data_IF_053428350814
#
_entry.id   IF_053428350814
#
_cell.length_a   1.000
_cell.length_b   1.000
_cell.length_c   1.000
_cell.angle_alpha   90.00
_cell.angle_beta   90.00
_cell.angle_gamma   90.00
#
_symmetry.space_group_name_H-M   'P 1'
#
loop_
_entity.id
_entity.type
_entity.pdbx_description
1 polymer ?
#
# COMPACT_ATOMS: atom_id res chain seq x y z
N UNK A 1 3.04 -6.67 35.41
CA UNK A 1 1.98 -6.66 34.71
C UNK A 1 3.01 -7.61 33.51
N UNK A 2 2.79 -8.30 33.08
CA UNK A 2 3.43 -8.83 32.04
C UNK A 2 3.29 -8.64 30.76
N UNK A 3 4.25 -8.32 30.00
CA UNK A 3 3.50 -7.61 28.14
C UNK A 3 2.77 -8.49 27.45
N UNK A 4 1.69 -8.24 26.91
CA UNK A 4 0.86 -8.88 25.88
C UNK A 4 1.47 -9.30 24.93
N UNK A 5 2.81 -8.91 24.59
CA UNK A 5 3.19 -9.90 23.49
C UNK A 5 3.81 -11.30 23.38
N UNK A 6 2.70 -11.65 22.45
CA UNK A 6 2.98 -13.11 22.12
C UNK A 6 4.95 -13.47 22.47
N UNK A 7 4.53 -14.86 22.66
CA UNK A 7 6.10 -15.64 22.71
C UNK A 7 6.90 -15.65 21.33
N UNK A 8 5.71 -15.95 20.58
CA UNK A 8 6.05 -16.35 18.91
C UNK A 8 5.22 -15.32 18.20
N UNK A 9 5.53 -14.54 17.31
CA UNK A 9 4.46 -13.70 16.63
C UNK A 9 4.11 -14.45 15.27
N UNK A 10 2.97 -13.90 14.55
CA UNK A 10 2.39 -14.58 13.77
C UNK A 10 3.39 -14.51 12.70
N UNK A 11 3.65 -15.88 11.93
CA UNK A 11 4.58 -15.83 10.41
C UNK A 11 5.99 -15.91 11.09
N UNK A 12 6.08 -16.10 11.88
CA UNK A 12 7.47 -16.18 12.32
C UNK A 12 8.24 -17.97 12.26
N UNK A 13 9.72 -17.91 12.53
CA UNK A 13 10.05 -19.02 11.63
C UNK A 13 11.18 -19.09 11.37
N UNK A 14 12.51 -20.01 11.51
CA UNK A 14 13.50 -19.92 11.71
C UNK A 14 14.33 -20.82 9.84
N UNK A 15 14.79 -19.86 9.20
CA UNK A 15 15.79 -20.59 8.55
C UNK A 15 17.16 -20.80 8.05
N UNK A 16 17.60 -21.64 8.31
CA UNK A 16 19.19 -22.34 7.32
C UNK A 16 20.18 -21.09 6.88
N UNK A 17 19.50 -20.51 6.53
CA UNK A 17 20.45 -19.09 5.39
C UNK A 17 19.61 -17.84 5.91
N UNK A 18 20.01 -16.61 5.70
CA UNK A 18 20.11 -15.75 5.50
C UNK A 18 18.96 -14.87 4.15
N UNK A 19 18.48 -13.94 4.59
CA UNK A 19 17.83 -12.86 3.40
C UNK A 19 17.88 -11.60 3.11
N UNK A 20 17.93 -10.97 2.31
CA UNK A 20 17.88 -9.47 2.37
C UNK A 20 16.93 -8.88 1.51
N UNK A 21 16.01 -7.96 1.98
CA UNK A 21 14.49 -7.13 1.85
C UNK A 21 15.96 -5.94 0.94
N UNK A 22 16.00 -5.78 -0.41
CA UNK A 22 16.78 -4.55 -1.09
C UNK A 22 15.56 -3.42 -0.97
N UNK A 23 14.58 -3.83 -2.03
CA UNK A 23 13.52 -2.96 -1.91
C UNK A 23 12.12 -3.07 -2.67
N UNK A 24 11.18 -2.79 -2.62
CA UNK A 24 9.69 -2.81 -3.17
C UNK A 24 9.20 -1.80 -4.22
N UNK A 25 8.90 -2.29 -5.41
CA UNK A 25 8.08 -1.17 -6.44
C UNK A 25 6.42 -1.74 -5.89
N UNK A 26 5.81 -0.39 -6.26
CA UNK A 26 4.43 -0.32 -5.76
C UNK A 26 3.78 0.47 -7.46
N UNK A 27 2.68 -0.62 -7.62
CA UNK A 27 2.27 -0.06 -8.95
C UNK A 27 1.36 1.28 -9.09
N UNK A 28 1.04 1.85 -8.04
CA UNK A 28 0.77 2.51 -8.03
C UNK A 28 0.51 3.13 -6.17
N UNK A 29 0.56 4.51 -5.92
CA UNK A 29 0.19 5.37 -4.61
C UNK A 29 -1.43 5.60 -4.14
N UNK A 30 -2.02 5.74 -5.55
CA UNK A 30 -3.90 6.25 -5.45
C UNK A 30 -3.88 4.79 -6.09
N UNK A 31 -5.25 4.46 -5.49
CA UNK A 31 -5.62 3.08 -6.04
C UNK A 31 -7.57 3.23 -5.73
N UNK A 32 -7.85 2.45 -6.83
CA UNK A 32 -9.29 2.47 -6.50
C UNK A 32 -9.85 1.56 -6.00
N UNK A 33 -11.06 1.44 -5.55
CA UNK A 33 -11.47 -0.08 -4.44
C UNK A 33 -11.49 -1.12 -5.75
N UNK A 34 -11.70 -0.85 -7.19
CA UNK A 34 -11.62 -1.84 -7.79
C UNK A 34 -10.63 -2.32 -8.17
N UNK A 35 -9.31 -1.85 -8.00
CA UNK A 35 -8.26 -2.25 -8.20
C UNK A 35 -7.67 -3.14 -7.59
N UNK A 36 -6.02 -3.58 -8.05
CA UNK A 36 -5.22 -4.11 -7.86
C UNK A 36 -3.71 -4.08 -7.84
N UNK A 37 -3.34 -3.76 -6.44
CA UNK A 37 -2.18 -3.19 -6.38
C UNK A 37 -0.80 -4.20 -6.76
N UNK A 38 -0.21 -3.76 -7.52
CA UNK A 38 1.30 -5.11 -7.76
C UNK A 38 2.23 -4.88 -6.86
N UNK A 39 2.55 -5.28 -6.24
CA UNK A 39 4.03 -4.69 -5.21
C UNK A 39 5.19 -5.70 -5.75
N UNK A 40 6.25 -5.77 -6.14
CA UNK A 40 6.99 -6.35 -6.40
C UNK A 40 8.13 -5.93 -5.43
N UNK A 41 8.76 -7.18 -4.73
CA UNK A 41 9.90 -7.20 -3.92
C UNK A 41 11.10 -8.14 -4.44
N UNK A 42 11.86 -7.40 -4.48
CA UNK A 42 13.77 -7.32 -4.71
C UNK A 42 14.54 -8.49 -3.10
N UNK A 43 14.27 -10.17 -3.64
CA UNK A 43 15.07 -10.45 -2.59
C UNK A 43 16.03 -10.92 -3.12
N UNK A 44 16.96 -11.59 -2.24
CA UNK A 44 18.18 -11.97 -2.10
C UNK A 44 18.35 -12.82 -0.87
N UNK A 45 18.83 -13.56 -1.35
CA UNK A 45 19.97 -14.84 -0.69
C UNK A 45 21.35 -14.64 0.04
N UNK A 46 21.44 -14.22 0.81
CA UNK A 46 23.26 -13.97 1.37
C UNK A 46 24.15 -14.77 2.20
N UNK A 47 23.05 -15.80 2.67
CA UNK A 47 23.68 -16.78 3.31
C UNK A 47 24.30 -17.86 2.46
N UNK A 48 25.15 -18.69 2.74
CA UNK A 48 25.70 -20.04 2.14
C UNK A 48 25.12 -21.22 1.92
N UNK A 49 23.75 -21.57 2.28
CA UNK A 49 22.81 -22.44 2.11
C UNK A 49 21.65 -22.13 0.95
N UNK A 50 21.12 -23.02 0.03
CA UNK A 50 20.04 -22.96 -0.52
C UNK A 50 18.71 -22.91 0.81
N UNK A 51 17.45 -22.12 0.14
CA UNK A 51 16.37 -21.88 1.28
C UNK A 51 15.24 -21.25 1.11
N UNK A 52 14.28 -21.35 1.54
CA UNK A 52 13.06 -21.04 0.77
C UNK A 52 12.77 -19.81 2.13
N UNK A 53 12.02 -18.86 1.71
CA UNK A 53 11.81 -17.47 2.05
C UNK A 53 10.62 -17.22 2.50
N UNK A 54 9.65 -16.89 3.36
CA UNK A 54 8.10 -16.53 3.33
C UNK A 54 8.05 -15.03 3.17
N UNK A 55 7.87 -14.43 2.05
CA UNK A 55 7.77 -13.17 1.98
C UNK A 55 5.97 -12.58 2.35
N UNK A 56 5.87 -11.61 3.76
CA UNK A 56 4.96 -11.73 3.92
C UNK A 56 3.85 -9.99 3.38
N UNK A 57 3.39 -9.79 3.21
CA UNK A 57 2.40 -8.97 2.91
C UNK A 57 1.59 -8.50 3.88
N UNK A 58 1.35 -7.34 4.65
CA UNK A 58 0.69 -6.76 5.91
C UNK A 58 0.02 -5.38 5.49
N UNK A 59 -1.41 -5.35 5.64
CA UNK A 59 -2.24 -3.88 5.44
C UNK A 59 -2.28 -3.85 7.26
N UNK A 60 -2.31 -1.89 7.32
CA UNK A 60 -2.55 -1.68 7.98
C UNK A 60 -3.83 -0.73 7.48
N UNK A 61 -4.88 -0.35 8.20
CA UNK A 61 -6.06 0.80 8.00
C UNK A 61 -5.45 1.77 9.01
N UNK A 62 -4.80 2.71 8.61
CA UNK A 62 -4.67 4.02 9.52
C UNK A 62 -5.31 4.49 10.76
N UNK A 63 -6.49 5.01 9.89
CA UNK A 63 -7.91 5.30 10.27
C UNK A 63 -9.30 4.65 9.97
N UNK A 64 -10.20 3.65 10.66
CA UNK A 64 -11.04 3.17 10.43
C UNK A 64 -12.35 3.27 11.18
N UNK A 65 -12.98 3.55 10.28
CA UNK A 65 -14.14 3.99 11.25
C UNK A 65 -14.66 2.92 12.33
N UNK A 66 -14.30 1.85 12.44
CA UNK A 66 -15.06 0.62 13.05
C UNK A 66 -13.26 -0.54 13.69
N UNK A 67 -13.65 -0.90 14.44
CA UNK A 67 -12.56 -1.75 15.34
C UNK A 67 -12.04 -2.79 14.66
N UNK A 68 -10.94 -2.92 14.11
CA UNK A 68 -10.60 -3.09 13.08
C UNK A 68 -8.64 -4.43 13.83
N UNK A 69 -8.40 -5.34 13.43
CA UNK A 69 -7.07 -5.34 13.79
C UNK A 69 -5.83 -5.05 13.13
N UNK A 70 -5.13 -4.52 14.35
CA UNK A 70 -3.65 -3.54 14.17
C UNK A 70 -2.99 -4.00 12.56
N UNK A 71 -2.85 -5.37 12.36
CA UNK A 71 -2.77 -5.19 10.83
C UNK A 71 -3.40 -6.66 9.98
N UNK A 72 -3.35 -6.92 8.76
CA UNK A 72 -3.97 -8.17 8.59
C UNK A 72 -3.20 -8.72 7.10
N UNK A 73 -2.34 -10.48 7.29
CA UNK A 73 -1.75 -10.60 6.23
C UNK A 73 -2.88 -10.95 5.28
N UNK A 74 -2.13 -9.72 3.95
CA UNK A 74 -3.04 -10.44 2.63
C UNK A 74 -2.69 -10.73 1.92
N UNK A 75 -1.64 -10.75 1.28
CA UNK A 75 -0.50 -11.67 0.61
C UNK A 75 0.38 -12.07 0.98
N UNK A 76 1.13 -13.45 0.58
CA UNK A 76 1.97 -14.12 0.51
C UNK A 76 2.83 -14.76 -0.51
N UNK A 77 4.24 -15.23 -0.60
CA UNK A 77 4.69 -16.05 -1.27
C UNK A 77 6.01 -16.60 -0.64
N UNK A 78 6.46 -17.95 -1.00
CA UNK A 78 7.79 -18.43 -0.77
C UNK A 78 8.59 -19.32 -1.76
N UNK A 79 9.32 -18.35 -2.50
CA UNK A 79 10.16 -18.13 -3.12
C UNK A 79 11.59 -19.28 -2.56
N UNK A 80 12.20 -20.07 -3.66
CA UNK A 80 13.54 -20.67 -3.07
C UNK A 80 14.60 -20.12 -3.70
N UNK A 81 15.54 -19.50 -2.98
CA UNK A 81 16.69 -19.21 -3.67
C UNK A 81 18.16 -20.04 -3.08
N UNK A 82 18.86 -20.18 -4.09
CA UNK A 82 20.65 -20.00 -3.98
C UNK A 82 20.69 -19.37 -3.43
N UNK A 83 22.48 -19.74 -2.90
CA UNK A 83 23.25 -18.61 -2.52
C UNK A 83 23.83 -17.73 -3.29
N UNK A 84 23.62 -16.54 -2.94
CA UNK A 84 23.55 -15.58 -3.43
C UNK A 84 22.78 -15.08 -4.80
N UNK A 85 21.59 -15.68 -5.24
CA UNK A 85 20.61 -15.62 -5.72
C UNK A 85 19.83 -14.03 -5.34
N UNK A 86 19.28 -13.34 -6.46
CA UNK A 86 18.56 -12.90 -5.85
C UNK A 86 16.94 -12.90 -6.93
N UNK A 87 15.75 -12.39 -6.90
CA UNK A 87 14.55 -13.00 -7.07
C UNK A 87 13.97 -12.03 -7.18
N UNK A 88 12.78 -11.28 -7.71
CA UNK A 88 12.04 -10.50 -7.71
C UNK A 88 10.86 -11.35 -7.60
N UNK A 89 10.09 -11.21 -5.88
CA UNK A 89 9.25 -11.62 -5.62
C UNK A 89 7.47 -10.66 -6.31
N UNK A 90 6.93 -11.47 -6.71
CA UNK A 90 5.42 -10.55 -7.17
C UNK A 90 4.58 -10.87 -6.28
N UNK A 91 3.58 -9.62 -5.37
CA UNK A 91 2.68 -10.04 -4.47
C UNK A 91 1.57 -9.14 -5.05
N UNK A 92 0.35 -9.41 -5.12
CA UNK A 92 -1.15 -8.94 -5.73
C UNK A 92 -1.88 -8.85 -4.36
N UNK A 93 -2.54 -7.95 -4.82
CA UNK A 93 -3.44 -7.05 -3.50
C UNK A 93 -4.60 -6.89 -4.08
N UNK A 94 -5.99 -7.30 -4.44
CA UNK A 94 -6.97 -6.43 -4.71
C UNK A 94 -7.59 -5.84 -3.91
N UNK A 95 -7.73 -4.80 -4.01
CA UNK A 95 -7.74 -3.59 -3.02
C UNK A 95 -9.72 -4.00 -2.29
N UNK A 96 -10.52 -4.67 -3.01
CA UNK A 96 -11.66 -5.20 -2.59
C UNK A 96 -11.57 -6.11 -1.64
N UNK A 97 -10.25 -6.92 -0.73
CA UNK A 97 -10.20 -7.84 -0.11
C UNK A 97 -9.76 -6.60 1.83
N UNK A 98 -9.83 -5.21 1.25
CA UNK A 98 -9.62 -4.41 2.26
C UNK A 98 -10.99 -3.98 3.01
N UNK A 99 -11.85 -4.81 2.34
CA UNK A 99 -13.68 -4.00 2.88
C UNK A 99 -13.76 -4.87 3.83
N UNK A 100 -14.62 -3.91 4.95
CA UNK A 100 -14.79 -4.36 6.35
C UNK A 100 -16.63 -4.60 6.08
N UNK A 101 -16.82 -4.53 7.72
CA UNK A 101 -18.63 -4.29 7.34
C UNK A 101 -18.71 -2.78 8.23
N UNK A 102 -18.96 -1.69 7.82
CA UNK A 102 -19.68 -0.84 8.45
C UNK A 102 -20.97 -0.78 9.58
N UNK A 103 -21.17 0.01 10.17
CA UNK A 103 -22.12 0.01 11.53
C UNK A 103 -23.57 -0.08 10.61
N UNK A 104 -24.09 -0.61 9.45
CA UNK A 104 -24.84 -0.94 8.67
C UNK A 104 -24.86 -1.76 8.11
N UNK A 105 -23.91 -3.28 8.53
CA UNK A 105 -23.33 -4.31 8.46
C UNK A 105 -23.29 -4.42 6.47
N UNK A 106 -22.63 -3.61 5.80
CA UNK A 106 -22.57 -3.31 4.46
C UNK A 106 -20.91 -3.52 4.42
N UNK A 107 -20.83 -4.45 3.67
CA UNK A 107 -19.08 -4.79 3.44
C UNK A 107 -18.56 -3.38 2.35
N UNK A 108 -17.82 -2.51 2.64
CA UNK A 108 -17.57 -1.50 2.31
C UNK A 108 -15.71 -1.70 2.67
N UNK A 109 -15.08 -0.72 1.30
CA UNK A 109 -14.00 -0.49 1.14
C UNK A 109 -14.02 1.31 1.83
N UNK A 110 -13.42 1.69 2.86
CA UNK A 110 -13.17 3.05 3.30
C UNK A 110 -12.10 3.69 2.58
N UNK A 111 -12.31 4.90 2.06
CA UNK A 111 -11.34 5.80 1.50
C UNK A 111 -10.31 6.20 2.76
N UNK A 112 -9.25 6.14 2.22
CA UNK A 112 -8.14 6.98 3.27
C UNK A 112 -7.05 6.37 3.28
N UNK A 113 -6.16 6.36 3.65
CA UNK A 113 -4.56 5.84 4.26
C UNK A 113 -4.62 4.50 4.51
N UNK A 114 -3.77 3.77 3.91
CA UNK A 114 -3.40 2.03 4.06
C UNK A 114 -1.89 2.04 4.42
N UNK A 115 -1.17 1.68 5.40
CA UNK A 115 0.18 1.22 5.41
C UNK A 115 0.20 -0.10 4.94
N UNK A 116 0.72 -0.51 3.44
CA UNK A 116 1.58 -1.76 3.16
C UNK A 116 2.82 -2.18 3.79
N UNK A 117 2.68 -3.54 4.74
CA UNK A 117 4.14 -3.55 5.48
C UNK A 117 4.55 -5.05 4.44
N UNK A 118 5.81 -5.12 4.52
CA UNK A 118 6.34 -6.39 3.71
C UNK A 118 7.04 -6.89 4.71
N UNK A 119 7.05 -7.86 5.16
CA UNK A 119 8.50 -8.95 6.30
C UNK A 119 8.43 -10.15 6.18
N UNK A 120 8.91 -10.42 7.16
CA UNK A 120 9.08 -12.24 7.15
C UNK A 120 8.40 -12.86 8.63
N UNK A 121 7.82 -12.15 9.33
CA UNK A 121 6.70 -12.05 10.52
C UNK A 121 6.11 -10.94 10.87
N UNK A 122 4.88 -11.21 11.74
CA UNK A 122 4.02 -9.71 11.46
C UNK A 122 4.84 -8.52 12.86
N UNK A 123 5.53 -9.14 13.46
CA UNK A 123 6.81 -8.02 14.05
C UNK A 123 7.90 -7.66 13.28
N UNK A 124 8.43 -8.42 12.42
CA UNK A 124 9.63 -8.63 11.75
C UNK A 124 9.54 -7.85 10.38
N UNK A 125 9.02 -6.25 10.25
CA UNK A 125 8.62 -5.90 9.09
C UNK A 125 10.18 -5.19 8.31
N UNK A 126 10.38 -5.42 7.22
CA UNK A 126 11.53 -5.19 6.60
C UNK A 126 11.49 -3.56 5.28
N UNK A 127 10.04 -3.57 5.09
CA UNK A 127 9.68 -2.86 4.06
C UNK A 127 8.02 -1.73 4.25
N UNK A 128 8.22 -0.59 4.20
CA UNK A 128 7.09 0.32 4.63
C UNK A 128 6.51 1.57 3.41
N UNK A 129 5.24 0.75 3.35
CA UNK A 129 4.88 1.93 2.21
C UNK A 129 3.53 2.99 2.45
N UNK A 130 3.25 3.72 2.19
CA UNK A 130 1.72 4.50 2.58
C UNK A 130 1.04 4.57 0.92
N UNK A 131 0.01 3.99 0.54
CA UNK A 131 -0.77 4.10 -0.43
C UNK A 131 -2.26 4.65 0.52
N UNK A 132 -3.00 5.59 -0.99
CA UNK A 132 -4.07 6.12 -0.57
C UNK A 132 -5.11 5.50 -1.90
N UNK A 133 -6.74 4.90 -0.94
CA UNK A 133 -7.57 4.50 -1.58
C UNK A 133 -8.51 5.25 -1.36
N UNK A 134 -8.90 5.75 -2.66
CA UNK A 134 -10.24 6.73 -3.05
C UNK A 134 -10.38 6.64 -4.41
N UNK A 135 -11.43 7.54 -4.61
CA UNK A 135 -11.16 7.65 -6.78
C UNK A 135 -10.87 8.94 -6.88
N UNK A 136 -10.05 8.39 -7.82
CA UNK A 136 -9.92 9.64 -8.48
C UNK A 136 -10.77 10.82 -8.74
N UNK A 137 -9.78 12.01 -8.53
CA UNK A 137 -10.07 12.82 -8.93
C UNK A 137 -10.69 12.64 -10.32
N UNK A 138 -12.06 12.71 -10.98
CA UNK A 138 -12.54 12.91 -12.50
C UNK A 138 -11.51 14.16 -12.91
N UNK A 139 -10.43 14.01 -13.40
CA UNK A 139 -9.74 15.04 -14.52
C UNK A 139 -10.37 15.07 -15.64
N UNK A 140 -11.53 15.97 -15.51
CA UNK A 140 -12.78 16.43 -16.95
C UNK A 140 -11.84 16.75 -17.58
N UNK A 141 -10.63 16.08 -18.40
CA UNK A 141 -10.66 16.76 -20.27
C UNK A 141 -11.70 17.06 -20.46
N UNK A 142 -12.14 18.32 -20.20
CA UNK A 142 -12.85 19.23 -21.04
C UNK A 142 -11.83 20.35 -21.36
N UNK A 143 -11.15 20.11 -22.31
CA UNK A 143 -10.93 21.06 -23.09
C UNK A 143 -11.65 22.19 -22.76
N UNK A 144 -11.34 22.69 -22.02
CA UNK A 144 -12.04 24.25 -22.45
C UNK A 144 -11.48 25.72 -23.26
N UNK A 145 -11.73 25.18 -24.66
CA UNK A 145 -11.42 26.49 -25.81
C UNK A 145 -11.74 27.40 -25.04
N UNK A 146 -11.38 28.22 -24.71
CA UNK A 146 -11.84 29.23 -24.29
C UNK A 146 -10.43 30.15 -24.24
N UNK A 147 -9.92 30.67 -24.96
CA UNK A 147 -8.52 31.70 -25.14
C UNK A 147 -9.75 33.01 -24.21
N UNK A 148 -8.70 32.86 -23.09
CA UNK A 148 -8.69 34.52 -22.44
C UNK A 148 -7.14 34.43 -21.14
N UNK A 149 -6.75 35.39 -21.81
CA UNK A 149 -5.83 35.94 -20.38
C UNK A 149 -4.54 35.31 -19.75
N UNK A 150 -3.41 35.73 -20.87
CA UNK A 150 -2.18 35.82 -20.75
C UNK A 150 -1.93 37.51 -20.11
N UNK A 151 -2.06 37.87 -18.92
CA UNK A 151 -1.43 39.34 -18.50
C UNK A 151 -2.00 39.10 -17.01
N UNK A 152 -0.75 38.80 -16.29
CA UNK A 152 -0.94 38.88 -14.68
C UNK A 152 0.11 37.58 -13.91
N UNK A 153 0.95 37.11 -14.47
CA UNK A 153 2.00 36.21 -13.78
C UNK A 153 3.01 36.79 -13.61
N UNK A 154 3.59 37.67 -13.15
CA UNK A 154 4.31 38.30 -12.46
C UNK A 154 4.23 38.70 -11.22
N UNK A 155 4.66 38.49 -9.83
CA UNK A 155 4.57 38.44 -8.24
C UNK A 155 3.49 37.79 -7.48
N UNK A 156 4.25 36.20 -7.44
CA UNK A 156 4.34 36.09 -5.97
C UNK A 156 4.69 34.51 -6.21
N UNK A 157 5.93 33.79 -5.50
CA UNK A 157 5.52 32.70 -5.40
C UNK A 157 5.53 31.91 -3.97
N UNK A 158 4.09 32.00 -3.17
CA UNK A 158 4.02 31.26 -2.11
C UNK A 158 2.68 31.14 -1.98
N UNK A 159 2.07 30.06 -1.76
CA UNK A 159 0.27 30.04 -1.32
C UNK A 159 -0.50 29.69 -3.30
N UNK A 160 -1.24 28.39 -3.38
CA UNK A 160 -2.02 28.06 -2.82
C UNK A 160 -2.79 27.01 -3.70
N UNK A 161 -3.13 25.47 -3.20
CA UNK A 161 -3.91 24.84 -3.38
C UNK A 161 -5.41 25.42 -4.02
N UNK A 162 -5.71 26.12 -4.86
CA UNK A 162 -6.85 26.63 -5.15
C UNK A 162 -7.81 25.25 -5.83
N UNK A 163 -9.15 24.92 -4.90
CA UNK A 163 -10.23 24.16 -5.17
C UNK A 163 -10.79 24.64 -6.03
N UNK A 164 -10.73 24.80 -7.19
CA UNK A 164 -12.04 25.25 -8.23
C UNK A 164 -12.89 24.39 -8.18
N UNK A 165 -14.28 25.02 -7.59
CA UNK A 165 -15.30 24.88 -7.22
C UNK A 165 -16.52 25.40 -8.76
N UNK A 166 -16.28 24.40 -9.26
CA UNK A 166 -17.29 24.69 -11.04
C UNK A 166 -18.90 24.56 -10.47
N UNK A 167 -19.21 26.38 -10.49
CA UNK A 167 -21.16 26.41 -9.99
C UNK A 167 -21.38 25.77 -11.30
N UNK A 168 -22.20 24.51 -11.73
CA UNK A 168 -23.18 24.12 -12.58
C UNK A 168 -24.57 25.36 -12.67
N UNK A 169 -24.48 26.55 -13.65
CA UNK A 169 -25.31 26.82 -13.68
C UNK A 169 -26.57 26.18 -14.40
N UNK A 170 -27.70 26.03 -13.88
CA UNK A 170 -28.46 25.45 -14.58
C UNK A 170 -29.19 26.01 -15.50
N UNK A 171 -29.68 25.54 -16.92
CA UNK A 171 -30.52 25.43 -17.64
C UNK A 171 -31.08 24.53 -18.52
#
# INVERSE_FOLDING_TARGET
MSSPAPLWSFGDGLSYTTFEYLNAHYSAELVHPSDTLIVSVSLKNTGSVAGKEVVQLYVRDVVSSVVTPVKQLKAFSKPFLQPGEMQTVVLKLPIQELALYDLSMKKVVEEGEYEIQIGTASDDIRLRRTIFVGRQPVTSNSICHTAFCMHDLVKNPVRKIQVAVCVRDGE
#
